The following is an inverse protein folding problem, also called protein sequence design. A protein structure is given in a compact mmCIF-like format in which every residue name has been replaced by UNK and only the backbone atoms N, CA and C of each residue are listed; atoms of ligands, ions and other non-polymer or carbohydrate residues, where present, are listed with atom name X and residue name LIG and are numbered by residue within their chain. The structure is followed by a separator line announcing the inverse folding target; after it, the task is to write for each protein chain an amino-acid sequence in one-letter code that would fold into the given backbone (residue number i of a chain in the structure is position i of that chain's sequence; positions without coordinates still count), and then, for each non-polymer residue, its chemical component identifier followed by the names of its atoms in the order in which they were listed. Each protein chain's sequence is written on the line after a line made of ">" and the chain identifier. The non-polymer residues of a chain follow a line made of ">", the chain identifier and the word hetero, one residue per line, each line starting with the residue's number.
data_IF_089254421970
#
_entry.id   IF_089254421970
#
_cell.length_a   1.000
_cell.length_b   1.000
_cell.length_c   1.000
_cell.angle_alpha   90.00
_cell.angle_beta   90.00
_cell.angle_gamma   90.00
#
_symmetry.space_group_name_H-M   'P 1'
#
loop_
_entity.id
_entity.type
_entity.pdbx_description
1 polymer ?
#
# COMPACT_ATOMS: atom_id res chain seq x y z
N UNK A 1 -1.86 -9.92 -21.59
CA UNK A 1 -2.21 -9.48 -20.31
C UNK A 1 -1.36 -9.47 -19.23
N UNK A 2 -1.28 -8.43 -18.40
CA UNK A 2 0.04 -9.05 -17.14
C UNK A 2 -0.61 -9.70 -16.32
N UNK A 3 0.62 -10.41 -15.49
CA UNK A 3 0.29 -11.27 -15.12
C UNK A 3 -0.03 -10.79 -13.75
N UNK A 4 0.37 -10.26 -13.18
CA UNK A 4 0.24 -9.08 -12.38
C UNK A 4 -1.28 -8.11 -12.19
N UNK A 5 -1.24 -7.91 -13.56
CA UNK A 5 -3.39 -7.69 -13.53
C UNK A 5 -4.68 -8.77 -13.24
N UNK A 6 -4.03 -10.04 -13.86
CA UNK A 6 -5.06 -11.13 -13.95
C UNK A 6 -4.48 -11.63 -11.99
N UNK A 7 -3.43 -11.79 -11.46
CA UNK A 7 -3.61 -12.48 -10.09
C UNK A 7 -3.90 -10.93 -8.99
N UNK A 8 -4.68 -9.48 -9.78
CA UNK A 8 -5.12 -8.58 -8.39
C UNK A 8 -6.13 -8.71 -8.91
N UNK A 9 -6.92 -8.99 -10.40
CA UNK A 9 -8.25 -9.35 -10.42
C UNK A 9 -9.07 -10.79 -9.65
N UNK A 10 -8.05 -11.40 -9.51
CA UNK A 10 -8.44 -13.26 -8.98
C UNK A 10 -8.57 -12.32 -7.39
N UNK A 11 -7.68 -11.73 -6.70
CA UNK A 11 -7.42 -11.39 -5.06
C UNK A 11 -9.12 -10.80 -5.51
N UNK A 12 -9.42 -9.77 -5.97
CA UNK A 12 -10.87 -8.76 -5.60
C UNK A 12 -11.95 -9.69 -5.80
N UNK A 13 -11.66 -10.31 -6.92
CA UNK A 13 -12.91 -10.93 -7.30
C UNK A 13 -13.29 -12.12 -6.41
N UNK A 14 -12.04 -12.95 -5.31
CA UNK A 14 -12.91 -13.16 -4.17
C UNK A 14 -13.33 -12.97 -2.85
N UNK A 15 -13.23 -11.66 -2.97
CA UNK A 15 -13.51 -10.91 -1.95
C UNK A 15 -14.86 -10.56 -2.16
N UNK A 16 -15.84 -10.96 -1.11
CA UNK A 16 -17.39 -10.55 -0.69
C UNK A 16 -17.48 -9.10 -1.00
N UNK A 17 -18.95 -8.65 -1.53
CA UNK A 17 -18.77 -7.24 -2.36
C UNK A 17 -19.11 -6.25 -1.60
N UNK A 18 -19.41 -6.04 -0.15
CA UNK A 18 -19.34 -4.74 0.67
C UNK A 18 -17.71 -5.03 0.99
N UNK A 19 -17.21 -5.88 1.06
CA UNK A 19 -15.52 -5.85 1.57
C UNK A 19 -14.74 -5.58 0.38
N UNK A 20 -14.86 -6.22 -0.90
CA UNK A 20 -14.61 -5.37 -2.06
C UNK A 20 -14.67 -4.10 -2.58
N UNK A 21 -16.08 -3.70 -2.24
CA UNK A 21 -16.01 -1.78 -2.36
C UNK A 21 -15.48 -0.94 -1.06
N UNK A 22 -15.07 -1.90 -0.38
CA UNK A 22 -13.90 -1.05 0.66
C UNK A 22 -12.97 -1.10 0.53
N UNK A 23 -11.87 -2.18 0.13
CA UNK A 23 -11.19 -2.56 -0.14
C UNK A 23 -10.83 -1.90 -1.47
N UNK A 24 -11.36 -1.36 -2.27
CA UNK A 24 -11.09 -1.03 -3.72
C UNK A 24 -11.09 0.39 -3.60
N UNK A 25 -12.28 1.44 -2.55
CA UNK A 25 -12.26 2.86 -1.80
C UNK A 25 -10.40 3.02 -1.24
N UNK A 26 -10.24 1.81 -0.58
CA UNK A 26 -8.76 1.96 0.17
C UNK A 26 -7.83 2.22 -1.34
N UNK A 27 -7.88 1.17 -1.99
CA UNK A 27 -6.35 1.14 -2.82
C UNK A 27 -7.01 2.57 -4.13
N UNK A 28 -7.89 3.00 -4.26
CA UNK A 28 -8.28 4.31 -5.35
C UNK A 28 -7.82 5.45 -4.69
N UNK A 29 -7.90 5.87 -3.35
CA UNK A 29 -7.63 6.60 -2.72
C UNK A 29 -6.14 6.40 -2.65
N UNK A 30 -4.94 5.08 -2.76
CA UNK A 30 -3.75 5.52 -2.24
C UNK A 30 -2.99 5.39 -4.31
N UNK A 31 -3.99 4.69 -5.32
CA UNK A 31 -3.25 5.37 -6.76
C UNK A 31 -2.80 6.56 -6.89
N UNK A 32 -4.26 7.07 -6.65
CA UNK A 32 -4.66 8.46 -6.39
C UNK A 32 -3.35 9.31 -5.78
N UNK A 33 -3.31 9.12 -4.46
CA UNK A 33 -2.84 10.58 -3.75
C UNK A 33 -1.17 9.93 -3.46
N UNK A 34 -0.50 8.82 -3.61
CA UNK A 34 0.63 8.30 -3.12
C UNK A 34 1.60 9.08 -4.10
N UNK A 35 1.56 9.54 -5.43
CA UNK A 35 2.31 10.29 -6.62
C UNK A 35 2.71 11.53 -6.23
N UNK A 36 1.24 12.42 -5.54
CA UNK A 36 1.71 13.82 -4.71
C UNK A 36 2.34 13.53 -3.28
N UNK A 37 2.88 12.30 -2.68
CA UNK A 37 3.52 12.48 -1.61
C UNK A 37 4.53 11.67 -1.72
N UNK A 38 5.12 11.11 -3.00
CA UNK A 38 6.43 10.53 -3.19
C UNK A 38 7.39 10.90 -3.56
N UNK A 39 8.44 11.04 -2.93
CA UNK A 39 9.89 11.38 -3.07
C UNK A 39 10.97 10.77 -3.72
N UNK A 40 11.50 11.15 -4.61
CA UNK A 40 12.44 9.96 -5.19
C UNK A 40 13.63 9.78 -3.95
N UNK A 41 14.48 10.50 -3.71
CA UNK A 41 14.71 10.17 -2.93
C UNK A 41 15.29 9.93 -1.44
N UNK A 42 13.31 9.60 -1.09
CA UNK A 42 12.90 9.08 0.38
C UNK A 42 12.40 8.07 -0.19
N UNK A 43 12.08 7.35 -1.28
CA UNK A 43 11.40 6.26 -1.60
C UNK A 43 9.47 6.59 -1.31
N UNK A 44 8.97 5.27 -1.75
CA UNK A 44 7.66 5.40 -1.29
C UNK A 44 7.54 5.74 0.10
N UNK A 45 6.58 6.61 0.29
CA UNK A 45 6.51 7.03 2.39
C UNK A 45 5.96 5.69 2.53
N UNK A 46 5.90 5.77 4.11
CA UNK A 46 5.02 4.83 5.15
C UNK A 46 3.34 5.27 4.80
N UNK A 47 2.57 4.93 4.38
CA UNK A 47 0.82 5.77 4.97
C UNK A 47 0.49 4.79 5.47
N UNK A 48 -0.46 4.82 6.26
CA UNK A 48 -2.11 4.42 7.02
C UNK A 48 -3.25 5.03 5.92
N UNK A 49 -3.66 4.00 5.34
CA UNK A 49 -5.00 4.80 4.35
C UNK A 49 -6.28 3.64 5.13
N UNK A 50 -7.17 4.47 5.48
CA UNK A 50 -8.21 3.70 6.13
C UNK A 50 -9.55 4.69 5.96
N UNK A 51 -11.04 3.89 6.13
CA UNK A 51 -12.27 4.15 5.90
C UNK A 51 -12.49 5.49 7.10
N UNK A 52 -12.52 6.42 6.92
CA UNK A 52 -13.39 7.64 8.01
C UNK A 52 -14.66 7.80 7.68
N UNK A 53 -15.55 6.75 7.71
CA UNK A 53 -16.91 6.70 7.85
C UNK A 53 -17.80 6.32 6.23
N UNK A 54 -18.48 6.78 5.73
CA UNK A 54 -19.20 5.85 4.74
C UNK A 54 -18.51 6.34 3.40
N UNK A 55 -18.46 7.63 3.36
CA UNK A 55 -17.84 8.48 1.90
C UNK A 55 -16.20 8.92 2.10
N UNK A 56 -15.53 8.81 3.02
CA UNK A 56 -14.34 9.46 3.28
C UNK A 56 -13.41 7.97 3.45
N UNK A 57 -11.98 8.25 2.65
CA UNK A 57 -10.81 7.49 3.32
C UNK A 57 -9.83 8.87 3.35
N UNK A 58 -9.09 8.57 4.61
CA UNK A 58 -7.97 9.42 5.37
C UNK A 58 -6.89 8.72 4.46
N UNK A 59 -5.98 9.50 4.43
CA UNK A 59 -4.62 8.96 4.60
C UNK A 59 -3.54 9.51 5.86
N UNK A 60 -2.78 9.22 6.59
CA UNK A 60 -2.04 9.76 7.25
C UNK A 60 -0.89 9.23 6.90
N UNK A 61 0.51 9.82 7.45
CA UNK A 61 2.05 9.26 7.22
C UNK A 61 2.15 8.29 8.88
N UNK A 62 2.80 7.20 8.80
CA UNK A 62 3.16 6.52 9.50
C UNK A 62 4.66 6.39 10.01
N UNK A 63 4.66 6.98 10.88
CA UNK A 63 6.34 7.01 11.53
C UNK A 63 6.93 5.35 11.86
N UNK A 64 8.33 4.81 12.50
CA UNK A 64 8.54 3.83 12.85
C UNK A 64 7.96 3.59 14.18
N UNK A 65 8.65 4.62 15.27
CA UNK A 65 7.79 4.87 16.40
C UNK A 65 6.48 5.18 16.71
N UNK A 66 5.79 4.82 15.53
CA UNK A 66 4.40 4.75 15.64
C UNK A 66 4.03 2.90 15.71
N UNK A 67 4.74 2.65 14.43
CA UNK A 67 4.77 1.15 14.21
C UNK A 67 5.15 0.47 15.88
N UNK A 68 6.23 1.25 16.30
CA UNK A 68 6.53 0.10 17.53
C UNK A 68 6.18 0.06 18.59
N UNK A 69 4.57 0.90 18.61
CA UNK A 69 3.87 0.64 19.67
C UNK A 69 2.64 -0.43 19.59
N UNK A 70 3.01 -1.34 18.51
CA UNK A 70 2.31 -2.56 18.38
C UNK A 70 3.27 -3.67 17.89
N UNK A 71 4.45 -3.46 19.06
CA UNK A 71 5.20 -4.66 19.74
C UNK A 71 6.79 -5.18 18.65
N UNK A 72 7.48 -5.22 19.33
CA UNK A 72 9.05 -5.59 18.84
C UNK A 72 9.22 -7.07 18.85
N UNK A 73 9.57 -7.83 17.60
CA UNK A 73 10.76 -8.74 17.22
C UNK A 73 11.45 -8.73 16.32
N UNK A 74 10.52 -8.88 15.33
CA UNK A 74 11.03 -9.28 13.42
C UNK A 74 10.16 -8.09 12.77
N UNK A 75 11.15 -7.75 12.07
CA UNK A 75 11.05 -6.30 12.36
C UNK A 75 9.62 -5.00 11.19
N UNK A 76 9.09 -6.01 10.34
CA UNK A 76 7.96 -5.13 9.43
C UNK A 76 7.03 -6.07 9.16
N UNK A 77 7.54 -7.46 8.73
CA UNK A 77 5.89 -8.29 8.51
C UNK A 77 5.05 -8.55 9.41
N UNK A 78 5.21 -8.56 10.77
CA UNK A 78 4.08 -8.54 11.59
C UNK A 78 3.75 -7.30 11.74
N UNK A 79 4.38 -6.15 11.51
CA UNK A 79 3.70 -4.66 11.75
C UNK A 79 2.78 -4.53 10.76
N UNK A 80 3.24 -4.71 9.56
CA UNK A 80 2.41 -4.84 8.44
C UNK A 80 1.13 -5.19 8.26
N UNK A 81 0.85 -6.74 9.14
CA UNK A 81 -0.17 -7.18 9.57
C UNK A 81 -0.86 -6.77 10.41
N UNK A 82 -0.44 -6.20 11.85
CA UNK A 82 -0.79 -6.32 12.86
C UNK A 82 -1.58 -4.78 12.58
N UNK A 83 -0.74 -4.15 12.38
CA UNK A 83 -0.88 -2.43 12.52
C UNK A 83 -2.48 -1.46 11.49
N UNK A 84 -2.43 -2.17 10.28
CA UNK A 84 -3.94 -2.39 9.75
C UNK A 84 -5.24 -2.94 10.21
N UNK A 85 -4.67 -4.15 10.76
CA UNK A 85 -6.19 -4.80 11.31
C UNK A 85 -6.48 -4.31 12.72
N UNK A 86 -4.92 -3.23 13.36
CA UNK A 86 -5.92 -2.72 14.08
C UNK A 86 -6.72 -1.48 13.72
N UNK A 87 -6.42 -0.62 12.89
CA UNK A 87 -6.77 0.40 12.26
C UNK A 87 -7.91 -0.11 12.12
N UNK A 88 -8.24 -1.51 11.23
CA UNK A 88 -9.56 -1.77 10.43
C UNK A 88 -10.24 -2.28 11.74
N UNK A 89 -9.90 -2.48 12.67
CA UNK A 89 -11.46 -2.43 13.89
C UNK A 89 -12.14 -1.55 14.56
N UNK A 90 -11.26 -0.51 14.61
CA UNK A 90 -11.83 0.96 14.45
C UNK A 90 -12.88 1.37 13.25
N UNK A 91 -12.17 1.38 12.31
CA UNK A 91 -12.11 1.99 11.22
C UNK A 91 -12.97 1.01 9.52
N UNK A 92 -13.59 -0.29 10.01
CA UNK A 92 -14.03 -1.38 9.17
C UNK A 92 -13.05 -1.91 8.47
N UNK A 93 -11.99 -0.95 7.40
CA UNK A 93 -10.99 -0.98 6.21
C UNK A 93 -10.43 -0.46 6.61
N UNK A 94 -9.00 -0.93 6.56
CA UNK A 94 -7.50 -0.18 6.79
C UNK A 94 -6.39 -0.45 6.23
N UNK A 95 -5.38 0.03 5.50
CA UNK A 95 -4.29 -0.67 4.73
C UNK A 95 -3.03 0.48 5.11
N UNK A 96 -1.90 -0.74 5.42
CA UNK A 96 -0.23 0.09 5.10
C UNK A 96 0.19 -0.07 3.93
N UNK A 97 0.48 1.40 3.24
CA UNK A 97 1.41 1.62 2.04
C UNK A 97 2.91 1.51 2.17
N UNK A 98 3.87 0.85 1.85
CA UNK A 98 5.08 1.26 2.08
C UNK A 98 5.49 0.07 0.36
N UNK A 99 7.22 0.98 0.01
CA UNK A 99 8.26 0.06 -0.80
C UNK A 99 8.72 -0.93 -0.69
N UNK A 100 9.14 -1.74 -1.89
CA UNK A 100 10.09 -2.91 -1.39
C UNK A 100 10.96 -2.62 -1.17
N UNK A 101 11.54 -1.86 -0.78
CA UNK A 101 12.74 -1.62 -0.28
C UNK A 101 12.70 -1.58 1.37
N UNK A 102 11.58 -1.79 1.96
CA UNK A 102 11.03 -1.27 3.73
C UNK A 102 12.20 -2.02 4.32
N UNK A 103 12.53 -3.12 3.95
CA UNK A 103 13.26 -4.12 4.87
C UNK A 103 14.99 -3.58 5.07
N UNK A 104 15.74 -3.30 3.67
CA UNK A 104 16.33 -2.45 3.86
C UNK A 104 16.92 -0.88 4.36
N UNK A 105 15.78 -0.19 4.58
CA UNK A 105 15.80 1.19 5.47
C UNK A 105 15.35 0.83 6.30
N UNK A 106 14.80 -0.25 7.22
CA UNK A 106 14.73 -0.45 8.74
C UNK A 106 15.67 -0.56 9.50
N UNK A 107 16.40 -1.89 8.39
CA UNK A 107 17.95 -2.26 9.34
C UNK A 107 19.08 -1.33 9.07
N UNK A 108 18.96 -0.37 8.51
CA UNK A 108 20.02 0.45 8.47
C UNK A 108 21.23 0.32 7.78
N UNK A 109 21.13 -1.16 6.70
CA UNK A 109 22.20 -2.16 6.72
C UNK A 109 22.92 -1.61 5.02
N UNK A 110 24.35 -0.57 5.31
CA UNK A 110 25.02 -0.98 4.33
C UNK A 110 25.59 0.40 3.97
N UNK A 111 26.88 0.07 3.55
CA UNK A 111 27.82 1.63 2.89
C UNK A 111 27.13 2.14 1.98
N UNK A 112 27.63 3.19 1.75
CA UNK A 112 27.02 4.40 0.21
C UNK A 112 26.96 3.13 -1.05
N UNK A 113 25.79 3.55 -1.70
CA UNK A 113 25.98 2.50 -3.00
C UNK A 113 25.44 1.16 -2.54
N UNK A 114 24.34 0.63 -1.00
CA UNK A 114 23.97 -0.19 -1.07
C UNK A 114 22.85 -0.39 -1.39
N UNK A 115 21.77 -1.38 -1.18
CA UNK A 115 20.13 -1.47 -1.22
C UNK A 115 19.20 -0.31 -0.73
N UNK A 116 19.91 0.36 0.04
CA UNK A 116 19.56 1.81 0.72
C UNK A 116 19.04 2.68 -0.47
N UNK A 117 20.01 2.60 -1.24
CA UNK A 117 19.88 3.96 -2.33
C UNK A 117 18.91 3.51 -3.28
N UNK A 118 19.27 2.21 -4.03
CA UNK A 118 18.12 2.17 -4.99
C UNK A 118 16.83 2.55 -4.60
N UNK A 119 16.09 3.08 -5.77
CA UNK A 119 14.76 3.29 -5.32
C UNK A 119 14.04 2.71 -5.46
N UNK A 120 12.64 2.41 -4.82
CA UNK A 120 11.43 1.08 -4.90
C UNK A 120 11.27 1.32 -6.45
N UNK A 121 10.24 0.14 -7.07
CA UNK A 121 10.08 0.07 -8.09
C UNK A 121 8.83 -0.26 -7.76
N UNK A 122 7.85 -1.08 -6.47
CA UNK A 122 7.30 -1.46 -6.31
C UNK A 122 6.34 -0.76 -4.78
N UNK A 123 5.16 -0.65 -5.18
CA UNK A 123 4.44 -0.20 -3.58
C UNK A 123 3.35 -1.41 -3.44
N UNK A 124 3.49 -1.80 -1.98
CA UNK A 124 2.78 -2.85 -1.07
C UNK A 124 2.02 -1.97 -0.12
N UNK A 125 0.66 -2.56 -0.38
CA UNK A 125 -0.69 -2.34 -0.29
C UNK A 125 -1.00 -3.28 0.87
N UNK A 126 -0.79 -3.34 2.24
CA UNK A 126 -1.69 -3.96 2.60
C UNK A 126 -2.72 -3.93 3.50
N UNK A 127 -3.83 -5.03 3.09
CA UNK A 127 -4.99 -4.38 3.31
C UNK A 127 -5.66 -5.07 4.71
N UNK A 128 -6.35 -4.49 5.59
CA UNK A 128 -6.54 -5.54 6.42
C UNK A 128 -8.10 -4.62 6.66
N UNK A 129 -9.31 -6.16 6.38
CA UNK A 129 -10.68 -5.35 6.68
C UNK A 129 -11.32 -6.05 8.04
N UNK A 130 -12.40 -5.95 8.78
CA UNK A 130 -12.47 -6.07 9.80
C UNK A 130 -13.40 -7.90 9.67
N UNK A 131 -14.02 -7.82 8.48
CA UNK A 131 -14.52 -9.22 8.60
C UNK A 131 -13.93 -10.33 7.93
N UNK A 132 -12.54 -9.83 7.68
CA UNK A 132 -11.44 -10.75 6.86
C UNK A 132 -10.74 -11.61 7.57
N UNK A 133 -10.29 -12.86 7.94
CA UNK A 133 -9.60 -13.31 8.72
C UNK A 133 -8.06 -13.56 7.77
N UNK A 134 -7.96 -13.31 6.48
CA UNK A 134 -6.78 -13.02 5.61
C UNK A 134 -6.67 -12.01 4.88
N UNK A 135 -5.65 -10.87 5.51
CA UNK A 135 -5.09 -9.50 4.53
C UNK A 135 -4.98 -9.86 3.51
N UNK A 136 -5.51 -9.53 2.18
CA UNK A 136 -5.02 -9.72 0.86
C UNK A 136 -3.83 -8.62 1.03
N UNK A 137 -3.02 -8.83 0.17
CA UNK A 137 -1.50 -7.64 -0.12
C UNK A 137 -1.37 -7.40 -1.90
N UNK A 138 -1.56 -6.40 -2.03
CA UNK A 138 -1.49 -5.86 -3.65
C UNK A 138 -0.11 -5.41 -3.86
N UNK A 139 0.60 -5.73 -4.35
CA UNK A 139 2.20 -5.19 -5.27
C UNK A 139 2.28 -4.54 -6.57
N UNK A 140 1.41 -3.32 -6.58
CA UNK A 140 1.58 -2.20 -7.62
C UNK A 140 3.09 -1.67 -8.18
N UNK A 141 3.10 -2.44 -9.51
CA UNK A 141 4.49 -1.54 -9.68
C UNK A 141 4.06 0.09 -10.09
N UNK A 142 5.21 0.50 -10.16
CA UNK A 142 5.07 1.93 -10.97
C UNK A 142 6.04 2.62 -11.00
N UNK A 143 6.24 3.64 -12.60
CA UNK A 143 7.17 4.51 -13.33
C UNK A 143 7.49 5.28 -12.67
N UNK A 144 8.80 6.05 -13.13
CA UNK A 144 9.24 7.52 -13.00
C UNK A 144 9.34 8.08 -14.25
N UNK A 145 8.00 8.83 -14.28
CA UNK A 145 7.98 10.04 -15.51
C UNK A 145 8.88 11.49 -15.25
N UNK A 146 9.74 12.30 -16.16
CA UNK A 146 10.17 13.65 -15.89
C UNK A 146 11.44 13.44 -15.24
N UNK A 147 12.51 14.07 -16.43
CA UNK A 147 13.89 14.39 -15.81
C UNK A 147 14.39 15.37 -14.69
N UNK A 148 13.39 16.13 -14.84
CA UNK A 148 13.85 17.83 -14.00
C UNK A 148 12.76 17.61 -12.85
N UNK A 149 11.56 16.87 -12.69
CA UNK A 149 10.90 16.95 -11.67
C UNK A 149 10.29 15.46 -11.95
N UNK A 150 11.04 14.75 -11.79
CA UNK A 150 10.37 13.19 -11.42
C UNK A 150 9.08 13.05 -10.76
N UNK A 151 7.88 12.14 -11.64
CA UNK A 151 6.70 11.71 -10.65
C UNK A 151 6.81 10.36 -10.64
N UNK A 152 6.04 10.31 -9.77
CA UNK A 152 5.74 8.87 -9.46
C UNK A 152 4.54 8.51 -10.11
N UNK A 153 4.19 7.33 -11.48
CA UNK A 153 3.05 6.97 -12.33
C UNK A 153 2.71 5.45 -12.15
N UNK A 154 1.88 5.02 -12.15
CA UNK A 154 0.58 3.96 -12.00
C UNK A 154 1.14 3.81 -13.17
N UNK A 155 1.27 2.01 -13.90
CA UNK A 155 0.75 2.00 -15.17
C UNK A 155 -0.71 2.13 -15.48
N UNK A 156 -1.47 2.61 -16.76
CA UNK A 156 -2.66 2.41 -16.96
C UNK A 156 -3.60 1.26 -16.68
N UNK A 157 -3.02 -0.19 -16.84
CA UNK A 157 -3.03 -1.63 -16.73
C UNK A 157 -4.28 -1.58 -14.91
N UNK A 158 -3.28 -0.84 -14.06
CA UNK A 158 -3.82 -0.63 -12.74
C UNK A 158 -5.06 -0.28 -12.33
N UNK A 159 -5.15 1.19 -13.02
CA UNK A 159 -6.79 1.76 -12.89
C UNK A 159 -7.51 1.03 -13.58
N UNK A 160 -7.21 0.54 -14.87
CA UNK A 160 -7.90 -0.16 -15.99
C UNK A 160 -8.98 -1.69 -14.66
N UNK A 161 -7.87 -2.09 -14.13
CA UNK A 161 -8.19 -3.23 -13.11
C UNK A 161 -8.80 -2.65 -12.12
N UNK A 162 -8.66 -1.64 -11.22
CA UNK A 162 -9.37 -0.88 -10.39
C UNK A 162 -11.12 -0.79 -10.29
N UNK A 163 -11.31 -0.16 -12.28
CA UNK A 163 -12.13 -0.10 -12.65
C UNK A 163 -13.53 -1.25 -12.96
N UNK A 164 -13.09 -1.95 -13.45
CA UNK A 164 -12.97 -3.35 -14.03
C UNK A 164 -13.63 -4.44 -12.30
N UNK A 165 -12.77 -4.38 -11.61
CA UNK A 165 -13.27 -4.68 -10.39
C UNK A 165 -14.82 -4.01 -9.48
N UNK A 166 -14.84 -3.12 -10.03
CA UNK A 166 -16.16 -1.91 -9.29
C UNK A 166 -17.60 -2.41 -10.19
N UNK A 167 -17.26 -3.15 -11.40
CA UNK A 167 -17.88 -3.39 -11.90
C UNK A 167 -18.49 -4.89 -11.70
N UNK A 168 -17.95 -5.55 -11.19
CA UNK A 168 -18.18 -6.63 -10.70
C UNK A 168 -19.22 -7.11 -9.70
#
# INVERSE_FOLDING_TARGET
>A
MDEASTFMRGQLRALRPPVRADVLRVLDRVVRDLPARWRRRRGVPRLMVFLDGPATVRVETITFGELSRHGYLDEFSRWAATVPAARAEDHGCAALVYGDRIHARINRIGPIGSAWHLPDTRVHVRVAHRDLRVSPTFSLPFEVEGRLIPRLVFPAWVGDTLAHARRM
#
